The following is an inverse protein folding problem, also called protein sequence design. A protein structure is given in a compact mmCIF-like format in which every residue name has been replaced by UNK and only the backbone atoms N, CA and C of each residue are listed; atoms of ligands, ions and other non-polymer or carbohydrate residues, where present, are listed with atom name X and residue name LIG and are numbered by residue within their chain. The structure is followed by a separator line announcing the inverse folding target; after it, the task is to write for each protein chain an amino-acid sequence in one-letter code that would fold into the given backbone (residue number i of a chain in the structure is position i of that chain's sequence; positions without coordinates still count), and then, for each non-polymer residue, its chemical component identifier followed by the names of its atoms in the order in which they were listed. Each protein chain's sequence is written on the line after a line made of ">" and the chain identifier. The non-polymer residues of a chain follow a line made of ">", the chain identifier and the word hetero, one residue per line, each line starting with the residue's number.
data_IF_810319105385
#
_entry.id   IF_810319105385
#
_cell.length_a   1.000
_cell.length_b   1.000
_cell.length_c   1.000
_cell.angle_alpha   90.00
_cell.angle_beta   90.00
_cell.angle_gamma   90.00
#
_symmetry.space_group_name_H-M   'P 1'
#
loop_
_entity.id
_entity.type
_entity.pdbx_description
1 polymer ?
#
# COMPACT_ATOMS: atom_id res chain seq x y z
N UNK A 1 20.22 11.61 -5.63
CA UNK A 1 18.63 12.18 -5.20
C UNK A 1 19.31 13.76 -5.07
N UNK A 2 18.20 14.62 -5.99
CA UNK A 2 18.05 15.49 -6.38
C UNK A 2 18.53 16.40 -4.67
N UNK A 3 19.32 17.10 -4.77
CA UNK A 3 19.93 17.53 -3.29
C UNK A 3 18.32 18.89 -2.80
N UNK A 4 17.82 19.18 -3.76
CA UNK A 4 17.01 20.36 -3.39
C UNK A 4 15.38 19.85 -3.04
N UNK A 5 15.27 18.11 -3.12
CA UNK A 5 13.94 18.07 -2.65
C UNK A 5 14.18 16.90 -1.11
N UNK A 6 13.29 17.47 -0.10
CA UNK A 6 13.03 16.76 1.13
C UNK A 6 12.17 15.72 1.00
N UNK A 7 12.00 14.49 1.17
CA UNK A 7 11.38 13.13 1.39
C UNK A 7 10.86 13.40 3.09
N UNK A 8 9.44 12.34 3.07
CA UNK A 8 9.18 12.10 4.38
C UNK A 8 8.06 10.99 4.08
N UNK A 9 8.68 9.63 4.43
CA UNK A 9 7.67 8.36 4.66
C UNK A 9 6.84 8.18 5.66
N UNK A 10 5.46 7.90 4.84
CA UNK A 10 5.11 7.30 6.27
C UNK A 10 4.17 5.98 6.03
N UNK A 11 4.14 5.52 7.22
CA UNK A 11 3.47 3.90 6.95
C UNK A 11 3.17 4.18 8.10
N UNK A 12 1.71 2.92 8.51
CA UNK A 12 1.41 2.21 9.83
C UNK A 12 1.93 1.45 10.09
N UNK A 13 2.87 0.98 9.73
CA UNK A 13 3.65 -0.70 9.95
C UNK A 13 5.28 0.60 10.56
N UNK A 14 5.49 0.29 11.70
CA UNK A 14 7.01 0.89 12.24
C UNK A 14 8.04 0.08 11.71
N UNK A 15 8.02 -0.99 11.64
CA UNK A 15 9.15 -2.01 11.07
C UNK A 15 9.65 -1.98 9.60
N UNK A 16 8.65 -1.45 8.85
CA UNK A 16 9.23 -0.91 7.22
C UNK A 16 9.62 0.26 7.43
N UNK A 17 9.28 1.70 8.09
CA UNK A 17 10.47 2.56 8.76
C UNK A 17 11.38 2.55 9.12
N UNK A 18 11.92 1.31 9.68
CA UNK A 18 12.94 0.97 10.30
C UNK A 18 13.82 0.33 9.05
N UNK A 19 13.62 -0.55 8.13
CA UNK A 19 14.07 -0.59 7.02
C UNK A 19 14.41 0.24 6.45
N UNK A 20 13.56 1.35 6.10
CA UNK A 20 13.66 2.37 5.11
C UNK A 20 14.73 3.62 5.56
N UNK A 21 14.77 3.86 6.51
CA UNK A 21 15.59 4.08 7.73
C UNK A 21 17.32 3.89 7.24
N UNK A 22 17.07 2.36 7.85
CA UNK A 22 18.86 1.46 7.41
C UNK A 22 18.85 2.03 5.81
N UNK A 23 18.07 2.02 4.50
CA UNK A 23 18.53 2.09 3.88
C UNK A 23 18.71 3.45 2.97
N UNK A 24 18.30 4.55 3.77
CA UNK A 24 18.41 5.93 3.52
C UNK A 24 18.73 7.07 4.23
N UNK A 25 18.66 6.50 5.35
CA UNK A 25 19.98 7.17 6.20
C UNK A 25 18.66 8.47 6.74
N UNK A 26 19.86 10.27 6.47
CA UNK A 26 19.15 10.97 6.55
C UNK A 26 18.55 11.44 5.03
N UNK A 27 18.56 11.07 4.19
CA UNK A 27 17.68 11.88 3.16
C UNK A 27 16.71 11.44 3.40
N UNK A 28 15.98 11.34 3.98
CA UNK A 28 14.61 11.50 4.55
C UNK A 28 14.37 11.44 5.91
N UNK A 29 12.96 11.74 6.15
CA UNK A 29 12.28 11.88 7.18
C UNK A 29 11.34 10.66 7.55
N UNK A 30 11.50 10.11 8.71
CA UNK A 30 9.96 8.87 8.37
C UNK A 30 9.09 8.92 9.74
N UNK A 31 7.87 8.86 9.82
CA UNK A 31 6.59 9.44 10.54
C UNK A 31 5.85 7.43 10.41
N UNK A 32 5.63 7.32 11.41
CA UNK A 32 4.65 6.31 12.08
C UNK A 32 3.24 7.44 11.59
N UNK A 33 2.11 7.07 10.59
CA UNK A 33 0.90 7.57 11.05
C UNK A 33 0.31 6.80 9.92
N UNK A 34 -1.05 6.35 10.68
CA UNK A 34 -2.37 5.61 10.08
C UNK A 34 -3.19 7.05 8.79
N UNK A 35 -3.24 6.87 7.56
CA UNK A 35 -3.96 7.63 6.76
C UNK A 35 -5.25 8.12 6.91
N UNK A 36 -5.91 7.53 8.51
CA UNK A 36 -7.56 7.80 8.53
C UNK A 36 -7.38 8.48 9.61
N UNK A 37 -6.21 8.88 10.62
CA UNK A 37 -6.31 9.72 11.44
C UNK A 37 -4.76 10.79 11.48
N UNK A 38 -4.03 10.80 10.12
CA UNK A 38 -2.87 11.21 9.96
C UNK A 38 -2.66 13.08 10.24
N UNK A 39 -2.02 13.55 10.77
CA UNK A 39 -1.64 14.87 11.22
C UNK A 39 -0.22 15.30 11.44
N UNK A 40 0.11 15.35 10.50
CA UNK A 40 1.60 15.63 9.99
C UNK A 40 2.29 17.24 10.27
N UNK A 41 1.46 18.19 10.30
CA UNK A 41 1.63 19.25 10.80
C UNK A 41 2.66 20.36 9.60
N UNK A 42 2.71 19.76 8.42
CA UNK A 42 3.37 20.14 7.22
C UNK A 42 2.65 19.82 6.02
N UNK A 43 2.73 21.02 5.31
CA UNK A 43 2.35 20.41 3.59
C UNK A 43 3.38 20.04 2.59
N UNK A 44 2.79 19.26 1.76
CA UNK A 44 3.50 18.86 0.80
C UNK A 44 3.67 19.35 -0.65
N UNK A 45 4.20 19.57 -1.51
CA UNK A 45 4.23 19.59 -3.15
C UNK A 45 3.72 18.56 -3.84
N UNK A 46 4.31 17.39 -3.34
CA UNK A 46 3.88 16.21 -4.32
C UNK A 46 3.90 15.18 -3.07
N UNK A 47 2.41 14.28 -3.12
CA UNK A 47 2.16 12.62 -2.49
C UNK A 47 2.61 11.68 -3.38
N UNK A 48 2.74 10.68 -3.08
CA UNK A 48 2.95 9.21 -3.96
C UNK A 48 2.63 8.24 -3.03
N UNK A 49 1.74 8.05 -3.51
CA UNK A 49 1.50 6.66 -2.81
C UNK A 49 1.71 5.33 -3.74
N UNK A 50 2.33 4.34 -3.44
CA UNK A 50 3.16 3.24 -4.06
C UNK A 50 2.44 1.64 -3.49
N UNK A 51 1.68 1.07 -3.59
CA UNK A 51 0.89 0.14 -3.27
C UNK A 51 0.33 0.23 -1.50
N UNK A 52 0.11 -0.44 -0.69
CA UNK A 52 0.15 0.16 0.69
C UNK A 52 -1.43 0.60 1.07
N UNK A 53 -1.67 2.37 0.96
CA UNK A 53 -2.78 2.59 1.11
C UNK A 53 -3.66 2.98 -0.42
N UNK A 54 -3.04 3.32 -1.27
CA UNK A 54 -3.77 3.83 -2.74
C UNK A 54 -2.84 3.55 -3.60
N UNK A 55 -3.60 2.78 -4.65
CA UNK A 55 -2.84 2.16 -6.02
C UNK A 55 -4.32 1.88 -6.89
N UNK A 56 -4.23 2.31 -8.16
CA UNK A 56 -5.01 2.01 -9.28
C UNK A 56 -4.55 0.35 -9.94
N UNK A 57 -5.50 -0.61 -9.95
CA UNK A 57 -5.18 -1.92 -10.36
C UNK A 57 -6.00 -1.38 -12.06
N UNK A 58 -5.19 -1.93 -12.92
CA UNK A 58 -5.58 -1.88 -14.50
C UNK A 58 -6.00 -3.09 -14.70
N UNK A 59 -7.08 -3.49 -14.98
CA UNK A 59 -8.03 -4.80 -15.59
C UNK A 59 -8.00 -4.97 -17.04
N UNK A 60 -7.45 -4.02 -17.64
CA UNK A 60 -7.69 -3.91 -19.08
C UNK A 60 -8.63 -3.16 -19.88
N UNK A 61 -9.52 -3.11 -19.16
CA UNK A 61 -10.75 -2.46 -19.73
C UNK A 61 -11.22 -1.70 -18.67
N UNK A 62 -10.67 -1.56 -17.39
CA UNK A 62 -11.16 -0.39 -16.81
C UNK A 62 -9.82 -0.38 -15.21
N UNK A 63 -9.63 1.08 -14.69
CA UNK A 63 -8.96 1.49 -13.73
C UNK A 63 -9.89 1.49 -12.30
N UNK A 64 -9.66 0.47 -11.22
CA UNK A 64 -9.88 0.56 -10.14
C UNK A 64 -9.34 1.13 -9.26
N UNK A 65 -9.67 1.99 -8.02
CA UNK A 65 -8.97 2.35 -6.93
C UNK A 65 -8.82 1.44 -6.11
N UNK A 66 -7.87 0.91 -5.40
CA UNK A 66 -7.63 -0.38 -4.49
C UNK A 66 -6.81 0.46 -3.39
N UNK A 67 -7.26 0.16 -2.15
CA UNK A 67 -6.18 0.26 -1.49
C UNK A 67 -7.00 -0.81 0.10
N UNK A 68 -6.17 -0.95 1.01
CA UNK A 68 -6.47 -1.73 2.31
C UNK A 68 -6.99 -0.80 2.95
N UNK A 69 -7.50 0.13 3.06
CA UNK A 69 -8.85 1.12 3.79
C UNK A 69 -10.12 -0.07 3.37
N UNK A 70 -10.83 0.04 5.03
CA UNK A 70 -11.62 -1.06 4.86
C UNK A 70 -13.04 -1.05 4.04
N UNK A 71 -13.26 0.70 3.65
CA UNK A 71 -14.51 0.58 3.19
C UNK A 71 -14.42 2.45 2.19
N UNK A 72 -15.16 2.80 1.67
CA UNK A 72 -15.67 4.20 0.87
C UNK A 72 -15.22 5.41 1.63
N UNK A 73 -16.41 4.97 2.82
CA UNK A 73 -16.06 6.35 3.77
C UNK A 73 -14.52 6.21 4.45
N UNK A 74 -13.96 5.26 4.95
CA UNK A 74 -12.62 5.39 5.63
C UNK A 74 -11.96 5.95 4.15
N UNK A 75 -12.08 5.56 3.26
CA UNK A 75 -11.23 6.05 2.20
C UNK A 75 -10.96 7.78 1.61
N UNK A 76 -12.56 7.73 1.90
CA UNK A 76 -12.75 9.65 1.61
C UNK A 76 -11.90 10.34 2.53
N UNK A 77 -12.63 9.77 4.21
CA UNK A 77 -11.75 10.21 5.14
C UNK A 77 -9.95 10.26 5.33
N UNK A 78 -9.20 8.94 4.46
CA UNK A 78 -8.47 8.76 4.41
C UNK A 78 -7.99 10.44 3.31
N UNK A 79 -8.35 10.38 1.92
CA UNK A 79 -8.01 10.97 1.14
C UNK A 79 -7.94 12.52 1.39
N UNK A 80 -8.61 13.05 2.45
CA UNK A 80 -9.81 14.39 3.55
C UNK A 80 -8.25 14.21 3.85
N UNK A 81 -7.58 13.46 4.90
CA UNK A 81 -6.92 13.70 5.69
C UNK A 81 -5.37 13.76 4.50
N UNK A 82 -5.25 13.77 3.34
CA UNK A 82 -4.29 13.41 2.64
C UNK A 82 -4.62 14.99 1.97
N UNK A 83 -5.01 15.40 1.21
CA UNK A 83 -5.42 16.61 0.91
C UNK A 83 -5.22 18.15 1.72
N UNK A 84 -5.65 17.99 3.27
CA UNK A 84 -5.02 18.34 4.02
C UNK A 84 -3.30 18.92 4.21
N UNK A 85 -2.89 18.33 3.90
CA UNK A 85 -1.28 18.13 4.01
C UNK A 85 -0.83 18.36 2.53
N UNK A 86 -1.61 18.52 1.76
CA UNK A 86 -0.91 18.97 0.39
C UNK A 86 -1.39 20.50 -0.13
N UNK A 87 -0.39 20.90 -0.70
CA UNK A 87 -0.51 22.70 -1.02
C UNK A 87 -1.29 22.67 -2.14
N UNK A 88 -2.44 23.96 -2.09
CA UNK A 88 -2.88 24.08 -3.92
C UNK A 88 -2.22 24.03 -4.90
N UNK A 89 -2.34 23.38 -5.57
CA UNK A 89 -1.70 23.15 -7.29
C UNK A 89 -0.67 21.70 -7.11
N UNK A 90 -0.87 21.32 -5.91
CA UNK A 90 0.23 20.21 -5.35
C UNK A 90 -0.03 19.21 -6.28
N UNK A 91 0.65 17.49 -6.44
CA UNK A 91 0.17 16.54 -7.45
C UNK A 91 -0.17 15.67 -6.23
N UNK A 92 -1.02 14.82 -6.01
CA UNK A 92 -0.82 12.97 -5.83
C UNK A 92 -1.11 12.35 -6.93
N UNK A 93 0.22 12.02 -6.87
CA UNK A 93 0.79 10.05 -7.79
C UNK A 93 -0.02 8.73 -7.06
N UNK A 94 -0.38 8.48 -7.83
CA UNK A 94 -0.62 6.90 -7.60
C UNK A 94 -0.27 5.97 -8.52
N UNK A 95 0.43 4.74 -8.09
CA UNK A 95 0.57 3.90 -8.98
C UNK A 95 -0.16 2.79 -9.62
N UNK A 96 0.11 2.60 -10.85
CA UNK A 96 -0.84 1.71 -11.58
C UNK A 96 -0.11 0.06 -11.82
N UNK A 97 -1.18 -0.99 -11.30
CA UNK A 97 -0.49 -2.14 -11.15
C UNK A 97 -1.42 -2.58 -12.10
N UNK A 98 -1.23 -4.27 -12.30
CA UNK A 98 -2.10 -5.35 -13.03
C UNK A 98 -2.55 -5.54 -11.73
N UNK A 99 -3.89 -6.55 -12.00
CA UNK A 99 -4.27 -7.31 -11.44
C UNK A 99 -3.93 -8.29 -10.90
N UNK A 100 -3.31 -8.89 -9.59
CA UNK A 100 -2.53 -10.06 -9.07
C UNK A 100 -3.39 -10.99 -9.48
N UNK A 101 -2.64 -12.25 -9.72
CA UNK A 101 -3.00 -13.58 -10.35
C UNK A 101 -2.80 -14.58 -9.15
N UNK A 102 -3.44 -15.54 -8.88
CA UNK A 102 -2.79 -16.51 -7.58
C UNK A 102 -1.37 -16.96 -8.29
N UNK A 103 -0.25 -17.24 -7.53
CA UNK A 103 1.00 -17.31 -8.21
C UNK A 103 1.12 -18.48 -6.66
N UNK A 104 2.39 -19.20 -7.56
CA UNK A 104 3.16 -20.25 -6.70
C UNK A 104 4.43 -20.24 -7.13
N UNK A 105 5.19 -20.25 -6.02
CA UNK A 105 6.70 -20.67 -6.07
C UNK A 105 7.44 -21.83 -4.99
N UNK A 106 8.14 -22.72 -5.79
CA UNK A 106 8.58 -23.58 -5.30
C UNK A 106 9.67 -22.78 -4.36
N UNK A 107 10.41 -23.03 -3.84
CA UNK A 107 11.25 -23.00 -2.57
C UNK A 107 12.25 -23.74 -2.59
N UNK A 108 13.51 -23.85 -1.82
CA UNK A 108 14.56 -24.66 -1.26
C UNK A 108 13.83 -25.41 0.13
N UNK A 109 14.55 -26.29 0.04
CA UNK A 109 13.79 -27.51 1.16
C UNK A 109 12.45 -28.25 1.10
N UNK A 110 11.99 -27.96 -0.26
CA UNK A 110 10.91 -28.63 -0.56
C UNK A 110 9.15 -27.84 -0.30
N UNK A 111 9.17 -26.38 0.29
CA UNK A 111 8.31 -25.59 0.19
C UNK A 111 8.09 -24.82 -0.65
N UNK A 112 6.44 -25.04 -0.82
CA UNK A 112 5.63 -24.25 -1.55
C UNK A 112 5.58 -22.63 -0.68
N UNK A 113 5.62 -21.51 -1.65
CA UNK A 113 4.78 -20.37 -1.33
C UNK A 113 3.96 -20.11 -2.33
N UNK A 114 2.96 -20.19 -1.98
CA UNK A 114 1.47 -19.86 -2.48
C UNK A 114 0.90 -18.57 -2.40
N UNK A 115 0.33 -17.42 -3.13
CA UNK A 115 -0.08 -16.44 -3.04
C UNK A 115 -1.50 -16.73 -3.77
N UNK A 116 -2.52 -16.42 -2.65
CA UNK A 116 -4.06 -16.96 -3.15
C UNK A 116 -5.00 -15.48 -2.82
N UNK A 117 -5.83 -15.32 -4.03
CA UNK A 117 -6.96 -14.45 -4.13
C UNK A 117 -7.98 -14.69 -3.91
N UNK A 118 -8.64 -14.09 -2.97
CA UNK A 118 -10.42 -14.50 -2.58
C UNK A 118 -11.03 -13.40 -3.28
N UNK A 119 -12.30 -13.12 -3.56
CA UNK A 119 -13.09 -12.66 -4.02
C UNK A 119 -14.27 -12.48 -2.31
N UNK A 120 -14.26 -11.63 -1.83
CA UNK A 120 -15.20 -11.66 -0.48
C UNK A 120 -16.71 -10.81 -1.05
N UNK A 121 -16.53 -9.69 -0.67
CA UNK A 121 -17.77 -8.39 -1.10
C UNK A 121 -17.86 -8.05 -2.24
N UNK A 122 -19.08 -8.17 -2.81
CA UNK A 122 -19.15 -7.50 -4.24
C UNK A 122 -20.49 -6.82 -3.75
N UNK A 123 -20.15 -5.21 -3.37
CA UNK A 123 -21.11 -3.89 -3.04
C UNK A 123 -21.47 -3.27 -4.54
N UNK A 124 -22.29 -2.21 -4.60
CA UNK A 124 -22.80 -1.81 -5.57
C UNK A 124 -21.37 -0.91 -5.44
N UNK A 125 -21.02 -0.06 -4.60
CA UNK A 125 -19.94 1.22 -4.46
C UNK A 125 -18.68 0.77 -4.06
N UNK A 126 -17.83 -0.66 -3.87
CA UNK A 126 -16.92 -1.39 -3.68
C UNK A 126 -17.16 -2.98 -3.77
N UNK A 127 -15.54 -3.56 -3.67
CA UNK A 127 -15.33 -4.42 -4.05
C UNK A 127 -14.31 -5.19 -2.52
N UNK A 128 -14.45 -5.80 -2.30
CA UNK A 128 -13.12 -6.42 -1.08
C UNK A 128 -12.59 -7.72 -1.89
N UNK A 129 -11.26 -8.22 -1.08
CA UNK A 129 -10.47 -9.20 -1.38
C UNK A 129 -9.69 -9.50 -0.25
N UNK A 130 -9.49 -10.89 -0.43
CA UNK A 130 -8.60 -11.41 0.68
C UNK A 130 -7.21 -11.79 0.04
N UNK A 131 -5.92 -11.56 -0.09
CA UNK A 131 -5.03 -11.88 -0.41
C UNK A 131 -4.00 -12.52 0.43
N UNK A 132 -4.14 -14.17 0.44
CA UNK A 132 -3.90 -15.00 1.35
C UNK A 132 -2.17 -15.07 1.01
N UNK A 133 -1.22 -15.60 1.97
CA UNK A 133 0.29 -15.68 1.87
C UNK A 133 0.31 -17.38 2.29
N UNK A 134 0.97 -18.05 1.89
CA UNK A 134 0.96 -19.28 2.57
C UNK A 134 2.30 -19.94 2.21
N UNK A 135 2.68 -20.56 3.26
CA UNK A 135 4.30 -21.61 3.18
C UNK A 135 3.95 -23.02 3.61
N UNK A 136 3.75 -23.78 2.78
CA UNK A 136 3.44 -25.33 2.54
C UNK A 136 4.25 -26.46 2.36
N UNK A 137 4.32 -26.99 3.24
CA UNK A 137 5.76 -28.67 2.72
C UNK A 137 4.73 -29.92 2.58
N UNK A 138 4.81 -30.67 1.99
CA UNK A 138 4.17 -32.11 1.89
C UNK A 138 2.94 -31.37 1.87
N UNK A 139 2.25 -31.02 1.94
CA UNK A 139 0.81 -30.46 1.82
C UNK A 139 0.54 -29.67 3.22
N UNK A 140 1.14 -29.35 4.06
CA UNK A 140 1.10 -29.14 5.19
C UNK A 140 1.52 -27.41 5.56
N UNK A 141 1.03 -26.62 6.09
CA UNK A 141 0.87 -25.44 5.88
C UNK A 141 2.07 -25.01 6.94
N UNK A 142 2.81 -24.61 6.92
CA UNK A 142 4.50 -24.26 8.12
C UNK A 142 4.18 -22.87 8.06
N UNK A 143 3.39 -21.79 7.85
CA UNK A 143 2.91 -20.31 8.04
C UNK A 143 2.26 -19.92 7.18
N UNK A 144 1.45 -18.80 7.45
CA UNK A 144 0.54 -17.51 7.11
C UNK A 144 0.58 -16.73 7.51
#
# INVERSE_FOLDING_TARGET
>A
MDQNCQFTGVDITPSFLEIAKKRLGNKAKFIVADALKMELNKTFDVAISNAGVWLFINWGDRLELVSHIPDVQANYQGLKNLARHLRTGSLFLLSIQKSGIDFEQHLPGGIVYSQIIEELEDKVDYRTRKKSYLFKKDGEILAQ
#
